data_IF_285954530256
#
_entry.id   IF_285954530256
#
_cell.length_a   1.000
_cell.length_b   1.000
_cell.length_c   1.000
_cell.angle_alpha   90.00
_cell.angle_beta   90.00
_cell.angle_gamma   90.00
#
_symmetry.space_group_name_H-M   'P 1'
#
loop_
_entity.id
_entity.type
_entity.pdbx_description
1 polymer ?
#
# COMPACT_ATOMS: atom_id res chain seq x y z
N UNK A 1 23.26 -9.68 -0.05
CA UNK A 1 23.58 -11.44 0.95
C UNK A 1 24.19 -10.79 2.48
N UNK A 2 23.45 -11.32 3.56
CA UNK A 2 23.88 -11.04 5.06
C UNK A 2 25.07 -11.64 5.26
N UNK A 3 25.57 -12.87 4.79
CA UNK A 3 26.95 -13.54 4.46
C UNK A 3 27.92 -12.21 4.26
N UNK A 4 27.68 -12.16 2.83
CA UNK A 4 28.56 -11.31 2.00
C UNK A 4 28.90 -10.31 2.91
N UNK A 5 28.18 -9.35 3.51
CA UNK A 5 27.84 -8.27 4.15
C UNK A 5 28.75 -8.22 5.45
N UNK A 6 28.37 -9.36 5.98
CA UNK A 6 29.04 -9.76 7.57
C UNK A 6 30.70 -9.43 7.02
N UNK A 7 30.61 -10.95 6.22
CA UNK A 7 32.01 -10.80 5.59
C UNK A 7 32.78 -9.22 5.47
N UNK A 8 32.06 -8.46 4.71
CA UNK A 8 32.80 -7.47 4.33
C UNK A 8 32.70 -6.29 5.88
N UNK A 9 32.99 -7.06 6.83
CA UNK A 9 32.84 -6.17 7.94
C UNK A 9 31.38 -5.15 8.27
N UNK A 10 30.47 -5.70 7.47
CA UNK A 10 29.50 -4.71 8.16
C UNK A 10 28.69 -5.04 9.05
N UNK A 11 28.05 -4.72 9.97
CA UNK A 11 27.45 -5.01 11.04
C UNK A 11 25.74 -5.34 10.53
N UNK A 12 25.46 -6.29 10.23
CA UNK A 12 23.92 -6.87 9.78
C UNK A 12 22.85 -6.49 10.54
N UNK A 13 23.21 -6.62 11.78
CA UNK A 13 22.31 -6.50 12.82
C UNK A 13 21.73 -4.78 13.05
N UNK A 14 23.02 -4.32 13.25
CA UNK A 14 22.21 -2.98 13.37
C UNK A 14 21.71 -1.94 12.08
N UNK A 15 22.13 -2.33 11.04
CA UNK A 15 21.84 -1.79 9.60
C UNK A 15 20.15 -2.38 9.67
N UNK A 16 19.59 -3.87 10.02
CA UNK A 16 18.47 -3.85 10.65
C UNK A 16 17.72 -3.19 11.17
N UNK A 17 18.48 -2.80 12.21
CA UNK A 17 17.84 -2.31 13.67
C UNK A 17 17.56 -0.82 13.16
N UNK A 18 18.39 -0.19 12.19
CA UNK A 18 18.04 1.47 11.54
C UNK A 18 16.95 1.18 10.50
N UNK A 19 17.08 0.33 10.03
CA UNK A 19 15.96 -0.07 8.44
C UNK A 19 14.68 0.14 9.54
N UNK A 20 14.66 -0.99 10.58
CA UNK A 20 13.40 -0.95 11.54
C UNK A 20 12.62 0.77 11.80
N UNK A 21 13.90 1.10 12.82
CA UNK A 21 13.94 1.92 13.08
C UNK A 21 13.63 2.95 12.59
N UNK A 22 14.02 3.40 11.13
CA UNK A 22 13.92 4.66 10.37
C UNK A 22 11.86 4.02 9.77
N UNK A 23 11.62 3.14 9.42
CA UNK A 23 10.43 2.72 9.11
C UNK A 23 9.60 3.30 10.25
N UNK A 24 9.57 2.54 11.66
CA UNK A 24 9.00 2.61 12.57
C UNK A 24 8.89 3.83 12.82
N UNK A 25 9.34 5.20 12.95
CA UNK A 25 9.50 6.56 13.04
C UNK A 25 8.45 7.44 12.16
N UNK A 26 8.46 7.05 11.24
CA UNK A 26 7.40 7.72 10.39
C UNK A 26 6.79 6.79 10.31
N UNK A 27 6.27 5.62 10.13
CA UNK A 27 4.63 5.40 11.22
C UNK A 27 4.11 5.41 12.55
N UNK A 28 4.91 6.03 13.23
CA UNK A 28 4.31 6.40 14.73
C UNK A 28 3.85 7.55 14.52
N UNK A 29 5.10 8.67 13.34
CA UNK A 29 4.13 10.41 13.09
C UNK A 29 3.20 10.60 12.47
N UNK A 30 2.90 9.32 11.19
CA UNK A 30 1.45 9.43 10.45
C UNK A 30 0.16 9.01 11.61
N UNK A 31 0.96 8.07 12.48
CA UNK A 31 -0.23 7.59 13.49
C UNK A 31 -0.38 8.42 14.08
N UNK A 32 0.21 9.39 14.96
CA UNK A 32 0.23 10.75 15.90
C UNK A 32 -0.59 11.91 14.96
N UNK A 33 -0.06 11.98 13.86
CA UNK A 33 -0.85 12.64 12.62
C UNK A 33 -2.21 13.20 12.58
N UNK A 34 -2.51 11.10 12.35
CA UNK A 34 -4.21 10.95 11.98
C UNK A 34 -4.95 10.72 13.15
N UNK A 35 -4.19 10.16 14.84
CA UNK A 35 -4.97 10.57 15.93
C UNK A 35 -5.54 12.36 16.41
N UNK A 36 -4.81 13.18 15.60
CA UNK A 36 -4.76 14.53 16.18
C UNK A 36 -5.45 15.04 15.11
N UNK A 37 -6.12 14.93 13.65
CA UNK A 37 -6.97 14.85 13.10
C UNK A 37 -8.38 14.60 13.00
N UNK A 38 -8.30 13.18 13.27
CA UNK A 38 -9.33 12.00 13.45
C UNK A 38 -10.50 13.00 15.13
N UNK A 39 -9.44 13.66 15.81
CA UNK A 39 -10.10 14.13 17.38
C UNK A 39 -10.79 13.31 18.14
N UNK A 40 -11.03 11.83 18.01
CA UNK A 40 -11.33 10.37 18.61
C UNK A 40 -11.34 9.80 18.11
N UNK A 41 -10.41 8.50 18.73
CA UNK A 41 -9.88 7.47 17.74
C UNK A 41 -10.71 6.08 18.42
N UNK A 42 -11.04 5.36 17.96
CA UNK A 42 -12.40 4.30 17.93
C UNK A 42 -12.49 2.68 17.39
N UNK A 43 -11.99 1.70 18.02
CA UNK A 43 -11.86 0.62 17.21
C UNK A 43 -12.52 0.51 16.35
N UNK A 44 -13.24 0.89 15.55
CA UNK A 44 -13.35 0.80 14.38
C UNK A 44 -12.88 1.82 13.35
N UNK A 45 -12.28 2.58 13.79
CA UNK A 45 -11.49 3.24 12.73
C UNK A 45 -9.99 2.62 12.33
N UNK A 46 -9.88 1.20 13.11
CA UNK A 46 -8.81 0.18 12.83
C UNK A 46 -9.17 -1.00 12.22
N UNK A 47 -10.49 -0.65 11.58
CA UNK A 47 -10.85 -2.33 11.07
C UNK A 47 -10.26 -2.88 10.14
N UNK A 48 -10.34 -4.51 9.78
CA UNK A 48 -9.59 -5.20 8.48
C UNK A 48 -9.64 -4.57 7.77
N UNK A 49 -10.89 -3.96 6.93
CA UNK A 49 -10.76 -3.14 5.63
C UNK A 49 -9.83 -2.08 5.78
N UNK A 50 -9.79 -1.61 6.35
CA UNK A 50 -8.54 -0.08 6.82
C UNK A 50 -7.35 -0.67 6.36
N UNK A 51 -6.80 -2.11 7.38
CA UNK A 51 -5.48 -2.59 7.44
C UNK A 51 -5.26 -3.25 5.79
N UNK A 52 -6.46 -3.81 5.22
CA UNK A 52 -5.97 -4.33 4.07
C UNK A 52 -6.36 -3.24 2.92
N UNK A 53 -6.49 -1.67 3.06
CA UNK A 53 -6.67 -0.82 1.95
C UNK A 53 -5.19 -0.39 2.01
N UNK A 54 -4.69 -0.06 3.25
CA UNK A 54 -3.32 0.09 3.70
C UNK A 54 -1.74 -0.56 2.86
N UNK A 55 -2.53 -1.71 3.10
CA UNK A 55 -1.65 -3.16 2.31
C UNK A 55 -1.54 -2.97 0.66
N UNK A 56 -2.46 -2.62 0.95
CA UNK A 56 -2.82 -2.90 -0.88
C UNK A 56 -2.25 -1.63 -1.89
N UNK A 57 -2.72 -0.63 -1.09
CA UNK A 57 -1.64 1.30 -1.53
C UNK A 57 -0.08 0.53 -2.06
N UNK A 58 0.41 -0.36 -0.92
CA UNK A 58 1.64 -0.93 -0.87
C UNK A 58 2.34 -1.91 -2.05
N UNK A 59 1.41 -3.15 -1.93
CA UNK A 59 1.47 -3.85 -3.31
C UNK A 59 1.28 -3.87 -4.89
N UNK A 60 0.18 -2.93 -4.75
CA UNK A 60 0.00 -1.80 -6.30
C UNK A 60 1.26 -1.20 -6.39
N UNK A 61 1.93 -0.90 -5.59
CA UNK A 61 2.84 0.25 -6.39
C UNK A 61 3.90 -0.57 -6.38
N UNK A 62 4.25 -1.17 -5.26
CA UNK A 62 5.04 -2.57 -5.77
C UNK A 62 6.23 -2.69 -4.87
N UNK A 63 6.36 -3.87 -3.89
CA UNK A 63 7.25 -4.16 -3.03
C UNK A 63 8.83 -3.46 -3.03
N UNK A 64 9.32 -2.60 -2.50
CA UNK A 64 10.73 -2.35 -2.44
C UNK A 64 10.72 -1.20 -3.29
N UNK A 65 9.72 -0.64 -3.98
CA UNK A 65 10.28 0.46 -5.16
C UNK A 65 9.23 1.99 -4.19
N UNK A 66 9.99 3.33 -3.59
CA UNK A 66 9.54 4.30 -2.99
C UNK A 66 8.39 4.67 -3.99
N UNK A 67 9.10 5.34 -5.25
CA UNK A 67 8.04 5.88 -5.68
C UNK A 67 6.63 5.26 -6.43
N UNK A 68 6.63 4.13 -6.81
CA UNK A 68 5.65 3.41 -7.05
C UNK A 68 4.80 3.27 -5.94
N UNK A 69 4.83 2.93 -4.93
CA UNK A 69 4.36 2.60 -3.29
C UNK A 69 3.89 4.53 -3.22
N UNK A 70 3.85 5.29 -3.53
CA UNK A 70 3.69 6.60 -3.25
C UNK A 70 2.27 6.69 -4.83
N UNK A 71 2.97 6.38 -5.71
CA UNK A 71 2.00 6.51 -7.00
C UNK A 71 0.71 5.40 -6.62
N UNK A 72 1.27 4.25 -6.41
CA UNK A 72 0.14 3.46 -6.03
C UNK A 72 -1.44 3.67 -4.84
N UNK A 73 -0.65 4.60 -4.08
CA UNK A 73 -1.21 4.82 -2.74
C UNK A 73 -2.05 6.00 -3.34
N UNK A 74 -1.70 7.49 -4.18
CA UNK A 74 -2.56 8.30 -4.65
C UNK A 74 -3.82 7.75 -5.55
N UNK A 75 -3.52 6.77 -6.46
CA UNK A 75 -4.06 6.35 -7.41
C UNK A 75 -5.47 4.76 -6.70
N UNK A 76 -5.00 5.17 -5.18
CA UNK A 76 -5.64 3.94 -4.08
C UNK A 76 -6.77 4.92 -3.62
N UNK A 77 -6.03 5.90 -3.23
CA UNK A 77 -6.56 7.37 -2.50
C UNK A 77 -7.73 8.03 -3.39
N UNK A 78 -7.76 8.57 -4.43
CA UNK A 78 -8.28 9.29 -5.53
C UNK A 78 -9.02 8.45 -6.21
N UNK A 79 -9.40 6.69 -5.88
CA UNK A 79 -10.27 5.97 -6.81
C UNK A 79 -11.42 6.35 -6.12
N UNK A 80 -11.90 5.89 -4.90
CA UNK A 80 -12.65 6.06 -3.96
C UNK A 80 -13.56 7.41 -4.70
N UNK A 81 -12.39 8.38 -4.50
CA UNK A 81 -13.24 9.70 -4.61
C UNK A 81 -13.88 10.27 -6.30
N UNK A 82 -13.07 9.31 -7.39
CA UNK A 82 -13.59 9.23 -8.41
C UNK A 82 -14.90 8.55 -8.76
N UNK A 83 -15.01 7.67 -8.08
CA UNK A 83 -16.05 6.28 -8.27
C UNK A 83 -17.09 7.32 -7.55
N UNK A 84 -16.63 8.06 -6.40
CA UNK A 84 -17.56 9.12 -6.04
C UNK A 84 -18.63 9.95 -7.13
N UNK A 85 -17.89 10.24 -7.48
CA UNK A 85 -18.17 11.61 -8.66
C UNK A 85 -18.80 10.88 -9.91
N UNK A 86 -18.53 9.28 -10.46
CA UNK A 86 -19.49 8.64 -11.35
C UNK A 86 -20.41 8.20 -10.57
N UNK A 87 -20.42 7.62 -9.49
CA UNK A 87 -21.64 6.99 -8.64
C UNK A 87 -22.92 7.62 -8.46
N UNK A 88 -22.26 9.17 -7.83
CA UNK A 88 -23.66 10.00 -7.98
C UNK A 88 -24.93 10.02 -9.21
N UNK A 89 -24.06 10.13 -10.44
CA UNK A 89 -25.27 10.15 -11.46
C UNK A 89 -25.70 9.12 -11.86
N UNK A 90 -25.20 7.69 -11.23
CA UNK A 90 -25.31 6.48 -11.68
C UNK A 90 -26.56 6.12 -10.48
N UNK A 91 -26.12 6.50 -9.66
CA UNK A 91 -27.40 6.64 -8.59
C UNK A 91 -29.24 7.05 -8.36
N UNK A 92 -28.92 8.13 -9.40
CA UNK A 92 -30.25 8.77 -9.58
C UNK A 92 -30.83 8.32 -10.94
N UNK A 93 -29.77 7.58 -11.98
CA UNK A 93 -30.65 7.29 -13.07
C UNK A 93 -31.01 5.66 -12.34
N UNK A 94 -30.68 5.04 -11.10
CA UNK A 94 -31.13 3.94 -10.92
C UNK A 94 -32.54 4.04 -9.76
N UNK A 95 -32.84 5.29 -9.67
CA UNK A 95 -33.77 5.61 -9.16
C UNK A 95 -34.15 4.99 -7.50
N UNK A 96 -33.16 4.94 -6.84
CA UNK A 96 -32.37 5.07 -5.03
C UNK A 96 -32.85 3.04 -5.11
N UNK A 97 -32.92 2.63 -5.75
CA UNK A 97 -33.07 1.06 -5.46
C UNK A 97 -31.85 0.17 -4.77
N UNK A 98 -30.89 0.92 -5.04
CA UNK A 98 -29.01 0.63 -4.43
C UNK A 98 -28.75 1.70 -3.58
N UNK A 99 -28.21 0.96 -2.38
CA UNK A 99 -28.05 2.22 -1.24
C UNK A 99 -26.64 2.20 -1.61
N UNK A 100 -26.31 3.60 -1.62
CA UNK A 100 -25.02 3.90 -2.13
C UNK A 100 -23.45 3.31 -1.39
N UNK A 101 -24.13 3.20 0.28
CA UNK A 101 -22.53 2.40 0.45
C UNK A 101 -22.42 1.04 0.25
N UNK A 102 -23.69 0.61 -0.80
CA UNK A 102 -22.96 -1.12 -1.31
C UNK A 102 -22.90 -0.73 -2.71
N UNK A 103 -23.15 0.04 -3.40
CA UNK A 103 -22.79 0.75 -4.82
C UNK A 103 -20.94 0.81 -4.80
N UNK A 104 -20.89 1.83 -3.75
CA UNK A 104 -19.22 2.13 -3.06
C UNK A 104 -18.62 0.94 -2.97
N UNK A 105 -19.11 0.16 -1.81
CA UNK A 105 -17.89 -1.10 -1.10
C UNK A 105 -17.86 -1.89 -2.83
N UNK A 106 -18.91 -1.97 -3.74
CA UNK A 106 -18.94 -2.80 -4.88
C UNK A 106 -17.76 -1.84 -5.66
N UNK A 107 -18.04 -1.43 -5.81
CA UNK A 107 -17.11 -0.74 -7.22
C UNK A 107 -15.61 -0.75 -6.80
N UNK A 108 -15.04 -0.03 -5.34
CA UNK A 108 -13.85 -0.33 -4.82
C UNK A 108 -13.56 -1.90 -5.08
N UNK A 109 -14.22 -2.89 -4.72
CA UNK A 109 -13.76 -3.58 -4.72
C UNK A 109 -13.52 -4.60 -6.08
N UNK A 110 -14.17 -4.27 -6.93
CA UNK A 110 -14.15 -4.65 -8.40
C UNK A 110 -12.73 -3.71 -9.05
N UNK A 111 -12.38 -2.19 -8.67
CA UNK A 111 -11.47 -1.49 -9.05
C UNK A 111 -10.21 -2.28 -8.54
N UNK A 112 -9.75 -2.40 -7.08
CA UNK A 112 -9.54 -3.64 -6.56
C UNK A 112 -8.52 -4.54 -7.27
N UNK A 113 -9.63 -5.40 -7.53
CA UNK A 113 -9.91 -6.73 -8.12
C UNK A 113 -8.65 -6.19 -9.49
N UNK A 114 -9.42 -5.05 -10.63
CA UNK A 114 -8.97 -4.66 -12.18
C UNK A 114 -7.72 -4.22 -11.83
N UNK A 115 -6.75 -4.07 -10.81
CA UNK A 115 -5.80 -3.33 -10.71
C UNK A 115 -4.92 -4.40 -10.41
N UNK A 116 -5.34 -5.13 -9.25
CA UNK A 116 -4.80 -6.90 -9.31
C UNK A 116 -4.32 -7.32 -10.22
N UNK A 117 -5.42 -7.26 -11.52
CA UNK A 117 -5.50 -7.73 -13.01
C UNK A 117 -4.36 -7.13 -13.71
N UNK A 118 -4.58 -5.78 -13.64
CA UNK A 118 -3.98 -5.00 -14.98
C UNK A 118 -2.05 -5.32 -14.41
N UNK A 119 -2.02 -5.14 -13.28
CA UNK A 119 0.02 -5.45 -12.77
C UNK A 119 0.14 -5.75 -11.58
N UNK A 120 0.40 -7.49 -11.84
CA UNK A 120 0.40 -7.99 -10.64
C UNK A 120 2.01 -7.76 -10.06
N UNK A 121 2.46 -6.94 -10.62
CA UNK A 121 4.25 -6.11 -10.01
C UNK A 121 4.28 -4.93 -10.05
N UNK A 122 3.12 -4.55 -9.54
CA UNK A 122 3.03 -2.86 -9.23
C UNK A 122 3.61 -2.18 -10.07
N UNK A 123 2.33 -0.73 -10.25
CA UNK A 123 2.78 0.32 -11.24
C UNK A 123 3.92 0.65 -11.67
N UNK A 124 5.31 0.18 -10.81
CA UNK A 124 6.57 0.68 -11.18
C UNK A 124 7.19 -0.47 -10.57
N UNK A 125 8.08 -1.37 -11.31
CA UNK A 125 8.50 -2.58 -10.98
C UNK A 125 10.28 -2.05 -10.36
N UNK A 126 10.48 -2.24 -9.70
CA UNK A 126 12.34 -2.30 -8.65
C UNK A 126 12.88 -2.84 -10.20
N UNK A 127 14.21 -2.46 -10.57
CA UNK A 127 15.06 -2.72 -11.41
C UNK A 127 15.67 -3.86 -10.81
N UNK A 128 15.86 -5.05 -11.14
CA UNK A 128 16.28 -6.40 -10.67
C UNK A 128 18.02 -5.77 -10.29
N UNK A 129 18.44 -5.32 -9.34
CA UNK A 129 19.53 -5.31 -9.13
C UNK A 129 20.50 -6.25 -8.42
N UNK A 130 20.65 -7.69 -9.07
CA UNK A 130 21.03 -8.74 -8.42
C UNK A 130 20.80 -9.84 -8.96
N UNK A 131 20.88 -10.38 -10.16
CA UNK A 131 21.65 -11.85 -10.94
C UNK A 131 22.40 -12.08 -9.84
N UNK A 132 22.45 -13.25 -9.36
CA UNK A 132 23.10 -14.22 -8.48
C UNK A 132 24.52 -14.62 -9.46
N UNK A 133 25.72 -14.39 -8.89
CA UNK A 133 26.77 -14.96 -9.30
C UNK A 133 26.65 -16.71 -9.31
N UNK A 134 26.83 -17.36 -10.47
CA UNK A 134 26.83 -18.59 -10.04
C UNK A 134 27.62 -19.25 -8.39
N UNK A 135 27.45 -20.13 -8.09
CA UNK A 135 28.42 -20.73 -6.55
C UNK A 135 29.25 -21.56 -7.23
N UNK A 136 30.33 -21.13 -7.35
CA UNK A 136 31.49 -21.72 -7.70
C UNK A 136 32.20 -22.53 -6.51
N UNK A 137 31.84 -23.67 -6.22
CA UNK A 137 32.72 -24.27 -5.58
C UNK A 137 33.74 -24.75 -6.16
N UNK A 138 35.27 -24.28 -5.78
CA UNK A 138 36.20 -25.26 -6.08
C UNK A 138 37.50 -25.01 -4.80
#
# INVERSE_FOLDING_TARGET
>A
DEIAAKAMGINTRNLKLLAFGMGATFGGVAGAMFASFQGFISPESFALMESIMIVSMVVLGGIGHLPGVILGAVVLSALPEVLRYVAAPLQSMTGGRLDASILRQLLIALAMIAVMLLRPRGLWPSPEHGKSLPNVKA
#
